data_IF_063111335897
#
_entry.id   IF_063111335897
#
_cell.length_a   1.000
_cell.length_b   1.000
_cell.length_c   1.000
_cell.angle_alpha   90.00
_cell.angle_beta   90.00
_cell.angle_gamma   90.00
#
_symmetry.space_group_name_H-M   'P 1'
#
loop_
_entity.id
_entity.type
_entity.pdbx_description
1 polymer ?
#
# COMPACT_ATOMS: atom_id res chain seq x y z
N UNK A 1 -10.51 2.03 31.74
CA UNK A 1 -11.79 2.11 31.15
C UNK A 1 -12.33 1.44 29.63
N UNK A 2 -13.43 0.99 29.79
CA UNK A 2 -14.11 0.33 28.39
C UNK A 2 -14.35 1.23 27.57
N UNK A 3 -13.54 0.45 26.54
CA UNK A 3 -14.21 1.79 24.87
C UNK A 3 -15.48 1.27 24.56
N UNK A 4 -15.38 2.66 23.81
CA UNK A 4 -16.94 2.78 23.39
C UNK A 4 -17.26 2.04 22.21
N UNK A 5 -16.50 1.54 21.16
CA UNK A 5 -16.27 1.37 20.04
C UNK A 5 -16.92 -0.32 20.07
N UNK A 6 -17.38 -0.34 18.65
CA UNK A 6 -18.21 -1.87 18.96
C UNK A 6 -17.21 -2.96 18.72
N UNK A 7 -17.42 -4.13 19.33
CA UNK A 7 -16.65 -5.27 19.54
C UNK A 7 -15.62 -5.76 17.86
N UNK A 8 -16.31 -5.23 16.84
CA UNK A 8 -16.10 -5.65 15.65
C UNK A 8 -15.05 -4.59 15.17
N UNK A 9 -15.06 -3.30 15.35
CA UNK A 9 -14.67 -2.22 15.12
C UNK A 9 -13.04 -2.24 15.90
N UNK A 10 -13.26 -2.76 17.09
CA UNK A 10 -12.29 -2.93 18.03
C UNK A 10 -11.07 -3.75 17.48
N UNK A 11 -11.06 -5.24 17.03
CA UNK A 11 -10.85 -6.05 16.17
C UNK A 11 -10.10 -5.48 15.26
N UNK A 12 -10.85 -4.92 14.41
CA UNK A 12 -10.25 -4.07 13.36
C UNK A 12 -8.95 -3.21 14.19
N UNK A 13 -9.43 -1.67 14.88
CA UNK A 13 -8.32 -0.96 15.43
C UNK A 13 -6.60 -1.67 15.75
N UNK A 14 -7.50 -2.80 16.30
CA UNK A 14 -6.39 -3.63 16.99
C UNK A 14 -5.41 -4.31 15.73
N UNK A 15 -6.06 -4.59 14.84
CA UNK A 15 -5.25 -5.06 13.54
C UNK A 15 -4.33 -4.05 12.76
N UNK A 16 -5.08 -2.90 12.69
CA UNK A 16 -4.41 -1.72 11.91
C UNK A 16 -3.23 -1.31 12.44
N UNK A 17 -3.35 -1.03 14.15
CA UNK A 17 -2.28 -0.31 14.67
C UNK A 17 -0.93 -1.73 15.04
N UNK A 18 -1.09 -3.03 14.83
CA UNK A 18 -0.34 -4.04 15.36
C UNK A 18 0.83 -4.15 14.77
N UNK A 19 1.82 -3.06 15.36
CA UNK A 19 3.42 -3.18 15.34
C UNK A 19 3.84 -4.63 14.43
N UNK A 20 3.51 -5.69 14.99
CA UNK A 20 4.26 -7.00 14.38
C UNK A 20 4.00 -7.17 13.16
N UNK A 21 2.89 -7.15 12.61
CA UNK A 21 2.56 -6.98 11.79
C UNK A 21 2.87 -5.71 10.30
N UNK A 22 3.55 -4.91 10.37
CA UNK A 22 4.35 -3.84 9.84
C UNK A 22 5.90 -4.79 10.39
N UNK A 23 6.34 -4.67 10.83
CA UNK A 23 7.50 -5.54 11.27
C UNK A 23 7.99 -7.13 10.56
N UNK A 24 6.74 -7.84 10.32
CA UNK A 24 6.64 -8.93 9.28
C UNK A 24 6.82 -8.66 7.56
N UNK A 25 5.66 -7.70 7.75
CA UNK A 25 6.12 -7.06 6.08
C UNK A 25 7.31 -6.78 5.99
N UNK A 26 8.09 -6.06 6.55
CA UNK A 26 9.33 -5.53 6.06
C UNK A 26 9.95 -6.79 6.09
N UNK A 27 10.32 -7.91 6.83
CA UNK A 27 11.13 -8.39 6.85
C UNK A 27 10.95 -9.93 5.22
N UNK A 28 9.47 -10.08 5.13
CA UNK A 28 9.04 -10.26 3.66
C UNK A 28 9.86 -9.60 2.43
N UNK A 29 10.43 -8.26 2.09
CA UNK A 29 10.56 -7.50 1.44
C UNK A 29 12.31 -7.87 2.12
N UNK A 30 12.81 -8.59 2.44
CA UNK A 30 14.37 -8.90 3.23
C UNK A 30 14.85 -7.37 3.64
N UNK A 31 14.05 -6.70 4.31
CA UNK A 31 14.58 -5.32 4.41
C UNK A 31 15.37 -5.81 5.78
N UNK A 32 16.67 -5.12 5.98
CA UNK A 32 17.64 -5.48 7.14
C UNK A 32 16.55 -4.14 8.65
N UNK A 33 15.65 -4.88 9.46
CA UNK A 33 14.72 -3.61 10.20
C UNK A 33 16.03 -3.26 11.14
N UNK A 34 16.81 -4.00 11.66
CA UNK A 34 18.12 -3.61 12.33
C UNK A 34 18.58 -2.29 12.31
N UNK A 35 19.14 -2.27 10.75
CA UNK A 35 19.57 -0.92 10.59
C UNK A 35 18.64 -0.52 10.19
N UNK A 36 17.46 -0.22 9.64
CA UNK A 36 16.21 0.45 8.96
C UNK A 36 14.88 0.01 9.97
N UNK A 37 14.81 0.72 11.89
CA UNK A 37 13.86 0.35 12.53
C UNK A 37 12.52 1.40 11.69
N UNK A 38 11.31 1.25 11.98
CA UNK A 38 10.61 1.70 11.43
C UNK A 38 9.74 3.06 11.59
N UNK A 39 10.42 3.57 13.05
CA UNK A 39 10.64 4.79 13.46
C UNK A 39 12.13 5.73 12.37
N UNK A 40 12.60 5.04 11.71
CA UNK A 40 13.86 5.93 10.83
C UNK A 40 13.14 5.58 9.68
N UNK A 41 12.38 5.19 9.39
CA UNK A 41 11.75 5.38 7.58
C UNK A 41 11.76 6.71 7.21
N UNK A 42 12.64 7.04 6.17
CA UNK A 42 12.37 8.73 5.82
C UNK A 42 11.80 8.71 4.10
N UNK A 43 11.08 9.33 4.34
CA UNK A 43 10.22 9.42 3.22
C UNK A 43 10.70 10.00 2.30
N UNK A 44 11.72 10.79 1.86
CA UNK A 44 13.14 11.24 1.60
C UNK A 44 13.98 10.10 0.71
N UNK A 45 14.01 9.36 1.55
CA UNK A 45 15.08 8.05 1.14
C UNK A 45 14.27 7.01 0.51
N UNK A 46 13.07 7.03 0.73
CA UNK A 46 11.92 6.22 0.14
C UNK A 46 11.90 6.77 -1.94
N UNK A 47 12.12 8.24 -1.84
CA UNK A 47 11.75 9.13 -2.75
C UNK A 47 13.09 8.68 -3.80
N UNK A 48 14.44 8.97 -3.19
CA UNK A 48 15.28 8.78 -3.65
C UNK A 48 15.97 7.24 -4.04
N UNK A 49 15.40 6.51 -3.65
CA UNK A 49 15.09 5.23 -3.96
C UNK A 49 14.57 4.41 -5.21
N UNK A 50 13.10 5.16 -5.25
CA UNK A 50 12.65 5.03 -6.74
C UNK A 50 13.39 5.76 -8.07
N UNK A 51 14.04 7.10 -7.77
CA UNK A 51 14.83 7.76 -8.21
C UNK A 51 15.97 6.60 -8.66
N UNK A 52 16.56 6.15 -8.17
CA UNK A 52 17.97 4.74 -8.40
C UNK A 52 16.89 3.81 -9.38
N UNK A 53 15.91 3.35 -8.82
CA UNK A 53 15.13 2.44 -9.81
C UNK A 53 14.93 2.89 -11.03
N UNK A 54 14.70 3.77 -10.76
CA UNK A 54 13.74 4.81 -12.26
C UNK A 54 15.48 4.72 -13.49
N UNK A 55 16.58 5.06 -12.83
CA UNK A 55 17.70 4.90 -13.14
C UNK A 55 18.02 3.38 -14.08
N UNK A 56 18.11 2.96 -13.25
CA UNK A 56 17.84 1.21 -13.32
C UNK A 56 17.21 0.82 -14.57
N UNK A 57 16.08 1.23 -14.54
CA UNK A 57 14.98 0.76 -15.82
C UNK A 57 15.44 1.32 -17.22
N UNK A 58 15.20 2.49 -17.01
CA UNK A 58 16.32 3.83 -18.36
C UNK A 58 17.81 2.83 -18.94
N UNK A 59 18.37 2.49 -17.83
CA UNK A 59 19.67 1.93 -18.55
C UNK A 59 19.44 0.23 -19.04
N UNK A 60 18.65 -0.41 -18.54
CA UNK A 60 18.06 -1.34 -18.74
C UNK A 60 17.60 -1.55 -20.03
N UNK A 61 16.52 -0.30 -20.09
CA UNK A 61 15.93 -0.38 -21.31
C UNK A 61 16.72 0.18 -22.76
N UNK A 62 17.86 0.81 -22.27
CA UNK A 62 18.58 1.92 -23.30
C UNK A 62 19.60 0.79 -24.38
N UNK A 63 19.92 0.87 -25.45
CA UNK A 63 20.50 0.16 -25.72
C UNK A 63 21.99 1.08 -26.34
N UNK A 64 22.20 2.44 -25.98
CA UNK A 64 23.17 3.34 -26.84
C UNK A 64 24.73 2.99 -25.53
N UNK A 65 24.46 2.67 -24.89
CA UNK A 65 25.47 2.14 -24.55
C UNK A 65 26.69 0.88 -24.06
N UNK A 66 28.03 1.31 -24.36
CA UNK A 66 28.70 0.36 -24.12
C UNK A 66 28.26 -0.89 -23.02
N UNK A 67 28.23 -2.21 -23.32
CA UNK A 67 27.69 -3.27 -21.92
C UNK A 67 28.50 -3.14 -20.78
N UNK A 68 30.02 -3.27 -20.89
CA UNK A 68 30.60 -2.87 -19.65
C UNK A 68 30.64 -1.34 -18.73
N UNK A 69 29.85 -0.47 -19.59
CA UNK A 69 30.12 0.92 -19.31
C UNK A 69 28.55 1.19 -18.10
N UNK A 70 27.69 0.04 -18.97
CA UNK A 70 25.90 -0.04 -18.48
C UNK A 70 26.08 -1.04 -17.16
N UNK A 71 26.98 -1.91 -17.26
CA UNK A 71 26.52 -2.96 -16.02
C UNK A 71 27.05 -1.53 -14.64
N UNK A 72 28.61 -1.13 -14.85
CA UNK A 72 29.08 -0.16 -13.95
C UNK A 72 28.21 0.56 -13.14
N UNK A 73 27.17 1.46 -14.12
CA UNK A 73 26.24 1.88 -13.57
C UNK A 73 25.46 1.77 -13.02
N UNK A 74 24.67 0.65 -13.16
CA UNK A 74 23.63 -0.63 -12.64
C UNK A 74 23.90 -0.80 -11.67
N UNK A 75 25.14 -1.14 -11.76
CA UNK A 75 25.93 -1.22 -10.21
C UNK A 75 25.92 0.29 -9.01
N UNK A 76 26.40 0.73 -9.35
CA UNK A 76 26.64 1.69 -9.16
C UNK A 76 24.96 2.46 -7.99
N UNK A 77 24.06 2.18 -8.95
CA UNK A 77 22.68 2.83 -8.82
C UNK A 77 22.09 2.03 -7.59
N UNK A 78 22.32 0.71 -8.13
CA UNK A 78 22.15 -0.39 -7.01
C UNK A 78 22.70 -0.42 -5.36
N UNK A 79 24.14 0.13 -5.77
CA UNK A 79 24.28 0.36 -4.21
C UNK A 79 24.24 1.50 -3.90
N UNK A 80 23.99 2.28 -4.39
CA UNK A 80 23.07 3.65 -4.01
C UNK A 80 21.79 3.81 -3.61
N UNK A 81 21.05 2.74 -4.21
CA UNK A 81 19.46 2.28 -3.42
C UNK A 81 19.80 1.68 -2.22
N UNK A 82 20.27 0.52 -2.31
CA UNK A 82 20.54 -0.02 -0.83
C UNK A 82 21.78 0.05 0.37
N UNK A 83 22.34 1.70 -0.19
CA UNK A 83 22.58 2.51 0.87
C UNK A 83 21.76 3.53 1.88
N UNK A 84 20.93 3.50 0.61
CA UNK A 84 19.81 4.39 1.44
C UNK A 84 18.68 3.54 2.22
N UNK A 85 18.39 2.30 1.96
CA UNK A 85 17.05 1.27 2.14
C UNK A 85 17.72 -0.19 1.94
N UNK A 86 18.43 -0.25 3.57
CA UNK A 86 19.45 -1.50 3.68
C UNK A 86 18.41 -2.77 3.64
N UNK A 87 19.02 -3.81 2.46
CA UNK A 87 18.30 -5.07 2.19
C UNK A 87 19.57 -5.95 2.91
N UNK A 88 18.67 -7.37 3.74
CA UNK A 88 19.84 -8.59 4.42
C UNK A 88 20.40 -8.70 3.73
N UNK A 89 20.50 -9.00 2.15
CA UNK A 89 21.19 -9.65 0.60
C UNK A 89 21.21 -8.87 -0.49
N UNK A 90 22.02 -7.95 0.00
CA UNK A 90 22.05 -6.82 -1.24
C UNK A 90 23.04 -7.35 -2.85
N UNK A 91 22.05 -7.24 -3.76
CA UNK A 91 22.35 -7.88 -4.95
C UNK A 91 21.97 -6.71 -5.89
N UNK A 92 23.37 -6.60 -6.90
CA UNK A 92 22.86 -5.75 -8.38
C UNK A 92 21.50 -5.95 -8.71
N UNK A 93 20.54 -5.28 -9.56
CA UNK A 93 19.17 -5.09 -10.12
C UNK A 93 19.97 -4.86 -10.88
N UNK A 94 19.46 -6.20 -12.23
CA UNK A 94 20.32 -6.78 -13.61
C UNK A 94 19.07 -6.93 -14.34
N UNK A 95 17.61 -7.26 -13.50
CA UNK A 95 16.64 -7.77 -14.28
C UNK A 95 15.47 -7.19 -14.22
N UNK A 96 14.59 -6.78 -15.10
CA UNK A 96 13.23 -6.08 -15.14
C UNK A 96 12.42 -6.40 -14.27
N UNK A 97 12.78 -8.04 -13.96
CA UNK A 97 11.51 -8.36 -12.85
C UNK A 97 12.11 -8.03 -11.05
N UNK A 98 13.81 -8.17 -10.88
CA UNK A 98 14.18 -7.03 -9.84
C UNK A 98 13.89 -5.73 -10.02
N UNK A 99 13.72 -4.85 -10.80
CA UNK A 99 13.19 -3.79 -10.88
C UNK A 99 11.82 -3.97 -10.08
N UNK A 100 10.76 -4.48 -10.92
CA UNK A 100 9.25 -4.67 -10.52
C UNK A 100 9.44 -5.23 -9.02
N UNK A 101 9.58 -5.77 -8.50
CA UNK A 101 9.99 -6.34 -7.24
C UNK A 101 10.62 -5.77 -6.14
N UNK A 102 11.72 -4.77 -6.28
CA UNK A 102 12.26 -3.85 -5.79
C UNK A 102 10.98 -1.90 -5.83
N UNK A 103 10.06 -1.99 -6.95
CA UNK A 103 9.21 -0.72 -6.79
C UNK A 103 8.20 -1.40 -6.20
N UNK A 104 7.92 -2.57 -6.23
CA UNK A 104 6.76 -3.11 -4.92
C UNK A 104 7.02 -3.42 -3.47
N UNK A 105 8.44 -3.28 -3.26
CA UNK A 105 9.20 -3.18 -1.86
C UNK A 105 8.89 -1.74 -1.48
N UNK A 106 9.45 -0.72 -2.49
CA UNK A 106 9.26 0.51 -1.91
C UNK A 106 7.86 1.52 -1.92
N UNK A 107 7.23 0.31 -3.26
CA UNK A 107 5.34 1.59 -2.62
C UNK A 107 5.01 0.38 -1.30
N UNK A 108 5.50 0.04 -0.56
CA UNK A 108 4.92 -0.76 0.64
C UNK A 108 5.75 0.04 1.59
N UNK A 109 6.99 0.03 1.79
CA UNK A 109 7.93 0.87 2.59
C UNK A 109 7.09 2.50 2.66
N UNK A 110 6.84 3.00 1.39
CA UNK A 110 6.35 4.63 1.87
C UNK A 110 5.08 4.11 1.89
N UNK A 111 4.27 3.48 2.03
CA UNK A 111 3.03 3.08 2.79
C UNK A 111 3.65 3.28 4.26
N UNK A 112 3.91 2.07 4.61
CA UNK A 112 4.33 1.58 6.50
C UNK A 112 5.32 3.00 6.81
N UNK A 113 5.90 4.17 6.14
CA UNK A 113 6.45 5.20 6.35
C UNK A 113 5.11 5.74 7.29
N UNK A 114 4.26 6.36 6.50
CA UNK A 114 2.98 7.07 6.65
C UNK A 114 2.36 6.43 7.73
N UNK A 115 2.56 5.10 7.72
CA UNK A 115 1.49 4.67 9.17
C UNK A 115 2.39 4.56 10.32
N UNK A 116 3.67 4.47 10.28
CA UNK A 116 4.96 4.79 11.58
C UNK A 116 4.17 6.13 11.92
N UNK A 117 4.07 6.95 10.99
CA UNK A 117 3.58 8.76 11.83
C UNK A 117 2.07 8.59 12.37
N UNK A 118 1.40 7.62 12.03
CA UNK A 118 -0.18 7.22 12.92
C UNK A 118 0.34 6.53 13.85
N UNK A 119 0.32 5.68 13.95
CA UNK A 119 0.32 4.35 14.84
C UNK A 119 1.61 4.90 15.97
N UNK A 120 2.32 5.90 15.81
CA UNK A 120 3.35 6.10 16.80
C UNK A 120 4.69 5.04 16.74
N UNK A 121 4.94 4.62 16.21
CA UNK A 121 5.71 3.56 16.91
C UNK A 121 7.55 3.66 17.72
N UNK A 122 7.41 5.08 17.76
CA UNK A 122 8.44 6.03 18.61
C UNK A 122 8.66 6.07 20.08
N UNK A 123 7.05 5.82 20.53
CA UNK A 123 6.76 6.09 22.38
C UNK A 123 6.04 4.94 22.45
N UNK A 124 6.78 5.14 23.96
CA UNK A 124 5.48 3.71 25.43
C UNK A 124 3.97 4.37 24.75
N UNK A 125 3.58 3.31 24.09
CA UNK A 125 2.41 3.59 23.85
C UNK A 125 1.26 3.07 24.46
N UNK A 126 1.03 3.86 24.95
CA UNK A 126 -0.31 4.30 26.40
C UNK A 126 -1.98 4.95 26.00
N UNK A 127 -1.62 4.94 24.65
CA UNK A 127 -2.78 5.25 23.93
C UNK A 127 -3.56 4.47 24.16
N UNK A 128 -5.09 5.16 24.04
CA UNK A 128 -6.18 4.31 23.90
C UNK A 128 -6.76 3.62 22.40
N UNK A 129 -7.33 2.54 22.30
CA UNK A 129 -7.85 2.36 20.77
C UNK A 129 -8.53 3.56 20.47
N UNK A 130 -9.43 4.01 21.02
CA UNK A 130 -10.42 4.95 20.97
C UNK A 130 -9.63 6.32 20.26
N UNK A 131 -8.73 6.49 21.02
CA UNK A 131 -7.62 7.69 20.46
C UNK A 131 -6.60 7.39 19.20
N UNK A 132 -6.28 6.45 19.42
CA UNK A 132 -5.65 5.38 17.49
C UNK A 132 -6.91 5.70 16.68
N UNK A 133 -8.31 5.48 16.79
CA UNK A 133 -9.51 5.36 16.16
C UNK A 133 -9.40 6.70 15.61
N UNK A 134 -9.89 7.91 16.79
CA UNK A 134 -9.61 9.05 16.34
C UNK A 134 -8.83 9.73 15.37
N UNK A 135 -7.43 9.19 15.18
CA UNK A 135 -6.47 9.70 14.54
C UNK A 135 -6.97 9.21 13.08
N UNK A 136 -7.46 8.31 12.89
CA UNK A 136 -7.90 7.89 11.06
C UNK A 136 -8.80 8.88 10.40
N UNK A 137 -9.70 9.87 11.38
CA UNK A 137 -10.02 10.82 10.58
C UNK A 137 -11.05 9.99 9.47
N UNK A 138 -11.97 9.20 9.99
CA UNK A 138 -12.91 8.13 9.30
C UNK A 138 -13.57 7.93 9.96
N UNK A 139 -15.08 7.76 9.83
CA UNK A 139 -16.50 7.49 10.24
C UNK A 139 -16.56 6.05 9.91
N UNK A 140 -16.05 4.90 10.87
CA UNK A 140 -16.19 3.29 10.53
C UNK A 140 -17.35 2.71 11.09
N UNK A 141 -18.04 1.94 11.09
CA UNK A 141 -20.00 1.50 11.42
C UNK A 141 -19.85 -0.08 10.75
N UNK A 142 -19.56 -0.87 11.69
CA UNK A 142 -19.51 -2.03 11.17
C UNK A 142 -20.98 -2.37 10.48
N UNK A 143 -21.56 -2.81 9.40
CA UNK A 143 -22.83 -3.50 8.91
C UNK A 143 -23.78 -4.45 9.67
N UNK A 144 -24.67 -4.81 10.60
CA UNK A 144 -25.55 -6.25 10.73
C UNK A 144 -25.26 -7.49 9.41
N UNK A 145 -25.16 -8.25 9.88
CA UNK A 145 -25.81 -9.26 8.80
C UNK A 145 -26.44 -9.72 8.03
N UNK A 146 -27.44 -9.49 8.45
CA UNK A 146 -28.96 -9.24 7.97
C UNK A 146 -29.25 -8.00 7.04
N UNK A 147 -28.35 -6.99 7.27
CA UNK A 147 -28.49 -5.34 6.30
C UNK A 147 -28.77 -6.08 4.68
N UNK A 148 -28.77 -5.03 3.84
CA UNK A 148 -29.16 -5.08 2.64
C UNK A 148 -28.16 -4.96 2.04
N UNK A 149 -27.15 -4.14 2.68
CA UNK A 149 -25.63 -3.46 2.14
C UNK A 149 -25.06 -4.75 2.58
N UNK A 150 -24.67 -5.35 3.77
CA UNK A 150 -24.07 -6.52 3.54
C UNK A 150 -24.21 -7.29 2.68
N UNK A 151 -25.49 -7.96 2.58
CA UNK A 151 -26.16 -8.67 1.80
C UNK A 151 -25.71 -8.64 0.06
N UNK A 152 -26.03 -7.31 -0.02
CA UNK A 152 -25.27 -6.87 -1.52
C UNK A 152 -23.86 -6.86 -1.74
N UNK A 153 -23.20 -6.81 -0.66
CA UNK A 153 -21.21 -6.89 -0.84
C UNK A 153 -21.08 -8.14 -0.83
N UNK A 154 -21.84 -9.39 -0.09
CA UNK A 154 -21.76 -10.63 0.05
C UNK A 154 -22.02 -11.45 -1.62
N UNK A 155 -22.94 -10.78 -2.01
CA UNK A 155 -23.38 -11.36 -3.57
C UNK A 155 -22.39 -10.89 -4.48
N UNK A 156 -21.79 -9.70 -4.00
CA UNK A 156 -20.97 -8.75 -5.21
C UNK A 156 -19.53 -9.48 -5.39
N UNK A 157 -19.02 -10.18 -3.62
CA UNK A 157 -17.95 -10.80 -4.11
C UNK A 157 -18.41 -12.06 -4.25
N UNK A 158 -19.03 -13.18 -4.09
CA UNK A 158 -19.66 -13.97 -4.49
C UNK A 158 -19.70 -14.41 -5.94
N UNK A 159 -20.28 -13.60 -6.59
CA UNK A 159 -20.45 -13.82 -7.74
C UNK A 159 -19.07 -12.94 -8.82
N UNK A 160 -18.66 -12.46 -8.73
CA UNK A 160 -17.13 -12.01 -9.41
C UNK A 160 -15.54 -12.94 -8.55
N UNK A 161 -15.92 -14.02 -8.10
CA UNK A 161 -14.73 -14.66 -7.98
C UNK A 161 -14.05 -15.58 -9.08
N UNK A 162 -13.08 -14.97 -10.07
CA UNK A 162 -12.88 -15.50 -11.07
C UNK A 162 -12.67 -16.90 -11.01
N UNK A 163 -13.00 -17.94 -12.23
CA UNK A 163 -12.64 -18.83 -12.19
C UNK A 163 -11.34 -19.90 -12.40
N UNK A 164 -10.61 -19.14 -12.61
CA UNK A 164 -8.84 -19.13 -12.89
C UNK A 164 -8.71 -18.86 -11.43
N UNK A 165 -8.86 -18.37 -9.99
CA UNK A 165 -8.16 -18.39 -9.30
C UNK A 165 -8.92 -19.54 -7.78
N UNK A 166 -8.69 -20.54 -7.99
CA UNK A 166 -9.49 -22.10 -7.53
C UNK A 166 -8.60 -22.40 -6.66
N UNK A 167 -7.52 -22.02 -6.18
CA UNK A 167 -6.44 -22.33 -5.03
C UNK A 167 -6.48 -21.67 -4.03
N UNK A 168 -7.91 -20.48 -3.70
CA UNK A 168 -7.98 -20.50 -2.43
C UNK A 168 -9.58 -19.75 -2.39
N UNK A 169 -10.22 -19.98 -1.16
CA UNK A 169 -11.81 -19.38 -1.24
C UNK A 169 -11.61 -18.38 -0.25
N UNK A 170 -12.83 -17.39 -0.34
CA UNK A 170 -13.10 -16.24 0.36
C UNK A 170 -14.33 -16.84 1.49
N UNK A 171 -14.27 -16.05 2.48
CA UNK A 171 -15.41 -15.99 3.57
C UNK A 171 -15.42 -14.63 3.56
N UNK A 172 -16.44 -13.94 3.77
CA UNK A 172 -16.93 -12.42 4.10
C UNK A 172 -16.99 -12.52 5.73
N UNK A 173 -16.19 -12.32 6.31
CA UNK A 173 -16.60 -11.81 8.16
C UNK A 173 -17.22 -10.92 8.53
N UNK A 174 -16.33 -9.77 8.38
CA UNK A 174 -17.43 -8.62 8.30
C UNK A 174 -17.38 -7.32 7.34
N UNK A 175 -18.24 -6.50 7.26
CA UNK A 175 -18.38 -5.36 6.22
C UNK A 175 -18.59 -4.20 7.55
N UNK A 176 -17.66 -2.83 6.92
CA UNK A 176 -17.69 -2.14 7.37
C UNK A 176 -18.31 -0.37 6.40
N UNK A 177 -19.16 0.20 7.20
CA UNK A 177 -19.04 1.52 5.96
C UNK A 177 -18.49 2.43 6.82
N UNK A 178 -17.93 3.29 5.61
CA UNK A 178 -16.87 3.97 5.69
C UNK A 178 -17.05 5.62 5.35
N UNK A 179 -16.81 6.25 5.81
CA UNK A 179 -17.33 8.00 5.71
C UNK A 179 -16.09 8.59 6.07
N UNK A 180 -14.78 8.76 5.38
CA UNK A 180 -13.35 9.77 5.34
C UNK A 180 -14.00 11.72 5.63
N UNK A 181 -13.24 11.74 6.11
CA UNK A 181 -13.59 13.50 6.65
C UNK A 181 -13.23 14.19 5.48
N UNK A 182 -14.16 15.10 4.79
CA UNK A 182 -14.03 15.62 3.63
C UNK A 182 -14.23 15.32 2.15
N UNK A 183 -14.28 13.90 2.30
CA UNK A 183 -13.92 12.89 0.82
C UNK A 183 -15.86 13.48 0.44
N UNK A 184 -16.80 13.41 1.14
CA UNK A 184 -18.06 13.48 0.16
C UNK A 184 -18.20 15.22 -0.39
N UNK A 185 -17.85 16.31 0.52
CA UNK A 185 -17.33 17.65 0.07
C UNK A 185 -16.39 17.30 -1.63
N UNK A 186 -15.71 16.92 -1.26
CA UNK A 186 -14.73 16.93 -2.65
C UNK A 186 -15.37 15.68 -3.48
N UNK A 187 -16.39 14.80 -3.11
CA UNK A 187 -17.00 14.34 -4.59
C UNK A 187 -18.17 15.03 -5.06
N UNK A 188 -18.65 15.54 -4.07
CA UNK A 188 -19.85 16.41 -4.57
C UNK A 188 -19.90 17.23 -6.01
N UNK A 189 -18.91 17.67 -6.22
CA UNK A 189 -18.68 18.26 -7.21
C UNK A 189 -18.97 17.99 -8.99
N UNK A 190 -18.30 16.60 -8.43
CA UNK A 190 -18.38 15.63 -9.52
C UNK A 190 -19.68 14.71 -9.94
N UNK A 191 -20.43 14.65 -8.36
CA UNK A 191 -22.28 13.50 -7.82
C UNK A 191 -22.61 13.20 -9.85
N UNK A 192 -22.91 14.83 -10.10
CA UNK A 192 -23.93 15.03 -11.25
C UNK A 192 -23.18 14.99 -12.10
N UNK A 193 -22.07 15.46 -12.61
CA UNK A 193 -21.16 15.79 -13.39
C UNK A 193 -20.70 13.51 -14.13
N UNK A 194 -20.58 13.02 -13.40
CA UNK A 194 -20.25 11.89 -13.74
C UNK A 194 -21.66 10.86 -14.06
N UNK A 195 -21.88 10.26 -15.43
CA UNK A 195 -22.70 9.69 -15.75
C UNK A 195 -22.96 7.68 -15.66
N UNK A 196 -21.65 7.48 -15.65
CA UNK A 196 -20.74 6.26 -15.18
C UNK A 196 -20.91 5.58 -13.46
N UNK A 197 -21.44 5.73 -12.81
CA UNK A 197 -20.61 5.57 -11.44
C UNK A 197 -21.48 4.60 -11.48
N UNK A 198 -19.75 3.37 -11.01
CA UNK A 198 -19.60 2.00 -10.39
C UNK A 198 -19.27 1.93 -9.09
N UNK A 199 -19.97 0.94 -8.26
CA UNK A 199 -18.64 0.30 -7.25
C UNK A 199 -17.43 -0.70 -7.71
N UNK A 200 -16.50 -0.59 -7.46
CA UNK A 200 -15.40 -1.28 -7.73
C UNK A 200 -14.78 -1.93 -7.06
N UNK A 201 -14.35 -2.92 -6.74
CA UNK A 201 -13.37 -3.61 -5.80
C UNK A 201 -12.05 -2.87 -5.84
N UNK A 202 -11.05 -2.67 -4.99
CA UNK A 202 -9.51 -2.53 -4.54
C UNK A 202 -8.76 -2.83 -3.54
N UNK A 203 -8.05 -3.85 -4.14
CA UNK A 203 -7.54 -4.68 -2.65
C UNK A 203 -6.21 -4.07 -2.44
N UNK A 204 -5.84 -4.30 -1.32
CA UNK A 204 -4.39 -4.08 -0.69
C UNK A 204 -3.69 -4.60 0.29
N UNK A 205 -2.57 -4.64 0.17
CA UNK A 205 -2.04 -5.39 1.51
C UNK A 205 -1.96 -4.88 2.86
N UNK A 206 -3.07 -5.35 3.92
CA UNK A 206 -2.97 -4.98 5.44
C UNK A 206 -2.95 -2.99 4.93
N UNK A 207 -3.54 -2.57 4.21
CA UNK A 207 -2.97 -1.11 3.91
C UNK A 207 -4.19 0.05 4.70
N UNK A 208 -5.02 -1.00 5.38
CA UNK A 208 -6.63 -0.27 5.79
C UNK A 208 -6.06 1.26 6.28
N UNK A 209 -5.04 1.27 7.11
CA UNK A 209 -4.33 2.61 7.92
C UNK A 209 -4.39 4.26 6.53
N UNK A 210 -4.01 3.16 5.51
CA UNK A 210 -4.06 4.54 4.69
C UNK A 210 -5.24 5.21 3.65
N UNK A 211 -6.51 4.25 3.91
CA UNK A 211 -7.29 4.83 3.32
C UNK A 211 -7.99 5.80 4.36
N UNK A 212 -7.52 6.02 5.20
CA UNK A 212 -8.29 7.32 6.65
C UNK A 212 -7.28 8.40 5.89
N UNK A 213 -6.35 8.69 5.55
CA UNK A 213 -5.37 9.95 5.48
C UNK A 213 -5.70 10.57 3.76
N UNK A 214 -6.07 12.00 4.05
CA UNK A 214 -6.63 12.46 2.93
C UNK A 214 -5.95 12.40 1.37
N UNK A 215 -5.60 11.61 1.29
CA UNK A 215 -4.40 11.37 -0.05
C UNK A 215 -4.61 10.01 -0.77
N UNK A 216 -5.51 9.91 -1.28
CA UNK A 216 -5.40 9.30 -2.78
C UNK A 216 -4.37 9.99 -3.53
N UNK A 217 -3.18 10.07 -3.13
CA UNK A 217 -2.38 10.90 -4.92
C UNK A 217 -2.54 10.10 -5.83
N UNK A 218 -3.14 10.85 -6.83
CA UNK A 218 -2.96 11.07 -8.07
C UNK A 218 -1.57 10.77 -8.41
N UNK A 219 -1.36 9.29 -8.84
CA UNK A 219 0.57 9.39 -9.73
C UNK A 219 0.23 9.94 -10.61
N UNK A 220 0.42 11.24 -10.75
CA UNK A 220 0.11 12.90 -11.62
C UNK A 220 1.28 12.81 -12.65
N UNK A 221 2.39 11.92 -12.53
CA UNK A 221 3.55 12.56 -13.52
C UNK A 221 3.98 11.33 -14.87
N UNK A 222 2.40 10.36 -15.67
CA UNK A 222 2.78 9.55 -16.56
C UNK A 222 1.02 9.53 -17.41
N UNK A 223 1.14 9.81 -18.55
CA UNK A 223 0.88 10.18 -20.10
C UNK A 223 -0.44 8.92 -19.59
N UNK A 224 -1.25 9.33 -20.23
CA UNK A 224 -2.57 8.04 -20.22
C UNK A 224 -1.82 6.96 -21.36
N UNK A 225 -0.99 6.69 -22.29
CA UNK A 225 -0.61 6.23 -22.76
C UNK A 225 0.55 4.99 -22.00
N UNK A 226 1.10 5.93 -20.94
CA UNK A 226 2.06 5.15 -20.12
C UNK A 226 1.33 4.12 -19.47
N UNK A 227 -0.14 4.29 -18.95
CA UNK A 227 -0.88 3.39 -18.19
C UNK A 227 -1.47 2.31 -18.76
N UNK A 228 -2.11 2.48 -19.93
CA UNK A 228 -1.83 1.10 -20.55
C UNK A 228 -1.16 0.01 -21.11
N UNK A 229 -0.09 0.24 -21.21
CA UNK A 229 0.94 -0.71 -20.92
C UNK A 229 1.75 -1.35 -19.45
N UNK A 230 1.50 -0.38 -18.63
CA UNK A 230 1.68 -0.79 -17.27
C UNK A 230 0.98 -1.64 -16.47
N UNK A 231 -0.59 -1.54 -16.60
CA UNK A 231 -1.71 -2.51 -16.28
C UNK A 231 -1.68 -4.01 -17.37
N UNK A 232 -1.68 -3.55 -18.96
CA UNK A 232 -1.69 -4.78 -19.38
C UNK A 232 -0.50 -6.11 -18.84
N UNK A 233 0.36 -5.72 -18.08
CA UNK A 233 1.59 -6.48 -17.94
C UNK A 233 1.37 -7.41 -16.65
N UNK A 234 0.76 -6.51 -15.40
CA UNK A 234 0.34 -7.14 -14.05
C UNK A 234 -0.30 -7.80 -13.88
N UNK A 235 -1.49 -7.87 -14.45
CA UNK A 235 -2.50 -9.12 -14.01
C UNK A 235 -2.61 -10.65 -15.06
N UNK A 236 -1.20 -11.17 -15.12
CA UNK A 236 -0.86 -12.65 -15.32
C UNK A 236 0.44 -12.94 -14.18
N UNK A 237 -0.36 -12.92 -13.15
CA UNK A 237 0.00 -14.55 -12.61
C UNK A 237 -0.04 -14.22 -10.96
#
# INVERSE_FOLDING_TARGET
MKSQLAPQLLELIKMLFNVATYRVAMLEFKINTSQMPLGKLSKKNIQKGFEALTEIQNLLCNTKHDFDIKERLIIDASNRLFTLIPSIHPRAIQHEDDVKAKVKMLEALQDIEIASRLVGFDRDDDESLDEKYKKLHCGITPLPHDSEDYQLVEKYLLNNHAPIHKDWTLELEEVFALEREGEFDKFVPYKDKLKNKMLLWHGSRGKFCWYSQPRFENCTSRSPSEWLQFWQRHLLR
#
